data_IF_308979688286
#
_entry.id   IF_308979688286
#
_cell.length_a   1.000
_cell.length_b   1.000
_cell.length_c   1.000
_cell.angle_alpha   90.00
_cell.angle_beta   90.00
_cell.angle_gamma   90.00
#
_symmetry.space_group_name_H-M   'P 1'
#
loop_
_entity.id
_entity.type
_entity.pdbx_description
1 polymer ?
#
# COMPACT_ATOMS: atom_id res chain seq x y z
N UNK A 1 3.08 3.41 5.35
CA UNK A 1 1.66 4.76 5.21
C UNK A 1 0.48 4.00 6.48
N UNK A 2 -0.38 4.77 6.81
CA UNK A 2 -1.22 4.11 7.24
C UNK A 2 -1.84 3.26 6.86
N UNK A 3 -2.68 2.45 7.75
CA UNK A 3 -3.95 1.65 7.27
C UNK A 3 -5.10 1.45 6.88
N UNK A 4 -5.44 3.19 6.30
CA UNK A 4 -6.50 3.53 5.75
C UNK A 4 -6.12 4.31 4.13
N UNK A 5 -4.92 3.79 3.75
CA UNK A 5 -4.84 3.88 2.44
C UNK A 5 -4.82 2.71 1.39
N UNK A 6 -4.96 2.66 0.26
CA UNK A 6 -5.28 1.37 -0.67
C UNK A 6 -3.90 0.90 -1.90
N UNK A 7 -3.14 1.48 -1.04
CA UNK A 7 -2.16 1.44 -2.47
C UNK A 7 -0.67 0.41 -1.48
N UNK A 8 -0.37 -0.60 -1.66
CA UNK A 8 0.92 -1.98 -1.51
C UNK A 8 1.73 -1.66 -2.35
N UNK A 9 2.93 -2.73 -2.00
CA UNK A 9 3.99 -2.77 -3.28
C UNK A 9 4.40 -4.74 -2.67
N UNK A 10 5.00 -5.08 -3.02
CA UNK A 10 5.98 -6.42 -3.13
C UNK A 10 6.53 -6.33 -2.27
N UNK A 11 6.72 -7.56 -0.83
CA UNK A 11 7.54 -7.17 0.36
C UNK A 11 8.93 -7.12 -0.25
N UNK A 12 9.88 -6.22 0.16
CA UNK A 12 11.13 -5.99 0.37
C UNK A 12 11.20 -5.02 -0.93
N UNK A 13 10.42 -5.02 -2.01
CA UNK A 13 10.94 -3.33 -2.43
C UNK A 13 11.35 -2.28 -1.69
N UNK A 14 12.85 -1.42 -2.62
CA UNK A 14 13.46 -0.64 -2.21
C UNK A 14 12.47 0.83 -1.89
N UNK A 15 12.80 1.77 -1.33
CA UNK A 15 12.41 2.62 -0.93
C UNK A 15 11.83 3.66 -2.29
N UNK A 16 13.05 3.59 -2.72
CA UNK A 16 13.22 4.45 -4.37
C UNK A 16 12.34 4.23 -5.62
N UNK A 17 12.09 2.64 -5.75
CA UNK A 17 10.88 2.16 -6.20
C UNK A 17 9.82 2.13 -6.39
N UNK A 18 9.22 2.83 -4.73
CA UNK A 18 7.64 2.97 -4.63
C UNK A 18 7.48 4.90 -5.06
N UNK A 19 8.34 5.37 -4.82
CA UNK A 19 8.30 6.76 -5.63
C UNK A 19 6.99 7.48 -5.05
N UNK A 20 7.92 7.62 -3.08
CA UNK A 20 7.24 7.91 -1.97
C UNK A 20 8.07 9.38 -1.58
N UNK A 21 6.74 10.47 -1.20
CA UNK A 21 7.43 11.58 -0.66
C UNK A 21 8.33 11.15 0.73
N UNK A 22 9.67 11.55 1.48
CA UNK A 22 9.91 11.65 2.35
C UNK A 22 9.31 11.59 3.87
N UNK A 23 8.37 12.31 3.95
CA UNK A 23 6.97 11.89 4.90
C UNK A 23 6.49 10.93 5.34
N UNK A 24 6.25 10.27 4.11
CA UNK A 24 5.89 8.37 4.12
C UNK A 24 6.44 7.88 5.62
N UNK A 25 7.92 7.96 5.67
CA UNK A 25 8.58 7.20 6.53
C UNK A 25 8.55 8.03 7.45
N UNK A 26 8.09 9.33 8.01
CA UNK A 26 7.50 9.68 9.37
C UNK A 26 7.03 8.40 10.38
N UNK A 27 7.37 8.00 11.88
CA UNK A 27 6.98 7.23 12.70
C UNK A 27 5.66 7.99 13.38
N UNK A 28 4.42 7.88 12.91
CA UNK A 28 3.08 7.89 13.68
C UNK A 28 2.80 7.29 14.71
N UNK A 29 3.19 5.49 14.99
CA UNK A 29 2.76 5.23 15.79
C UNK A 29 4.33 4.24 16.42
N UNK A 30 4.35 3.96 17.61
CA UNK A 30 5.48 3.41 18.42
C UNK A 30 5.67 2.06 17.21
N UNK A 31 4.30 1.13 17.54
CA UNK A 31 4.70 0.08 17.09
C UNK A 31 5.24 -0.13 15.26
N UNK A 32 4.58 0.75 14.49
CA UNK A 32 5.18 1.04 13.21
C UNK A 32 5.85 1.80 13.35
N UNK A 33 7.54 1.51 13.13
CA UNK A 33 8.74 2.88 12.80
C UNK A 33 8.15 2.96 11.74
N UNK A 34 8.51 4.42 10.97
CA UNK A 34 8.76 4.50 9.79
C UNK A 34 7.16 4.61 8.84
N UNK A 35 6.75 4.27 9.76
CA UNK A 35 4.46 3.69 8.98
C UNK A 35 5.55 2.25 8.33
N UNK A 36 6.00 1.82 8.57
CA UNK A 36 6.48 0.27 7.75
C UNK A 36 5.61 -0.67 8.20
N UNK A 37 4.61 -1.41 7.96
CA UNK A 37 3.71 -2.37 7.01
C UNK A 37 4.28 -3.42 6.62
N UNK A 38 3.79 -5.02 6.84
CA UNK A 38 4.00 -5.74 6.12
C UNK A 38 3.19 -7.09 6.44
N UNK A 39 2.39 -7.57 5.62
CA UNK A 39 1.37 -8.21 5.42
C UNK A 39 1.40 -9.32 4.69
N UNK A 40 0.51 -10.66 4.64
CA UNK A 40 0.83 -11.79 4.17
C UNK A 40 -0.70 -12.04 3.93
N UNK A 41 -0.68 -12.55 2.62
CA UNK A 41 -2.39 -12.56 1.68
C UNK A 41 -2.58 -13.71 2.59
N UNK A 42 -3.76 -14.01 3.54
CA UNK A 42 -4.01 -15.61 3.84
C UNK A 42 -5.24 -16.06 2.75
N UNK A 43 -5.80 -14.88 2.19
CA UNK A 43 -7.29 -15.13 1.48
C UNK A 43 -7.38 -14.09 0.20
N UNK A 44 -7.18 -15.39 -0.87
CA UNK A 44 -7.16 -14.68 -2.17
C UNK A 44 -8.43 -13.46 -2.82
N UNK A 45 -8.09 -12.45 -3.06
CA UNK A 45 -8.25 -11.67 -3.99
C UNK A 45 -8.08 -11.10 -5.01
N UNK A 46 -8.71 -10.12 -6.04
CA UNK A 46 -8.29 -9.68 -7.10
C UNK A 46 -8.08 -8.10 -6.81
N UNK A 47 -6.72 -7.53 -7.50
CA UNK A 47 -6.11 -6.57 -7.49
C UNK A 47 -5.78 -6.00 -8.54
N UNK A 48 -5.66 -4.78 -8.98
CA UNK A 48 -4.69 -3.75 -9.89
C UNK A 48 -3.23 -3.64 -9.38
N UNK A 49 -2.71 -4.64 -10.72
CA UNK A 49 -1.79 -4.32 -10.43
C UNK A 49 -0.34 -4.09 -10.95
N UNK A 50 0.35 -3.38 -11.37
CA UNK A 50 1.47 -2.34 -12.52
C UNK A 50 2.43 -1.48 -12.09
N UNK A 51 3.35 -1.07 -12.84
CA UNK A 51 4.99 -0.31 -12.78
C UNK A 51 4.69 1.21 -12.30
N UNK A 52 4.88 1.23 -10.82
CA UNK A 52 5.61 3.11 -10.46
C UNK A 52 6.13 3.68 -11.43
N UNK A 53 5.41 5.04 -11.82
CA UNK A 53 6.17 5.92 -12.15
C UNK A 53 7.38 6.66 -11.79
N UNK A 54 8.01 7.22 -12.28
CA UNK A 54 9.18 8.05 -11.30
C UNK A 54 8.61 9.22 -10.77
N UNK A 55 8.74 9.57 -9.66
CA UNK A 55 8.13 10.80 -9.08
C UNK A 55 8.88 11.41 -7.46
N UNK A 56 8.92 12.25 -6.90
CA UNK A 56 9.31 12.56 -5.86
C UNK A 56 10.83 12.78 -5.82
N UNK A 57 11.94 13.07 -6.90
CA UNK A 57 13.06 12.42 -6.90
C UNK A 57 13.56 11.56 -6.84
N UNK A 58 12.33 10.48 -7.18
CA UNK A 58 13.00 8.85 -6.88
C UNK A 58 12.26 7.94 -8.73
N UNK A 59 13.09 7.24 -8.40
CA UNK A 59 13.31 6.23 -10.08
C UNK A 59 12.00 6.08 -10.34
N UNK A 60 11.03 5.04 -9.09
CA UNK A 60 10.01 4.35 -9.08
C UNK A 60 10.67 3.53 -9.52
N UNK A 61 9.52 2.58 -10.49
CA UNK A 61 9.91 1.48 -11.23
C UNK A 61 9.85 -0.07 -10.70
N UNK A 62 9.23 0.01 -9.51
CA UNK A 62 9.01 -1.14 -8.36
C UNK A 62 7.18 -1.40 -9.12
N UNK A 63 6.99 -2.18 -8.30
CA UNK A 63 5.28 -2.65 -8.66
C UNK A 63 4.48 -2.12 -7.63
N UNK A 64 3.48 -1.82 -7.93
CA UNK A 64 2.33 -1.30 -6.84
C UNK A 64 1.03 -1.96 -6.98
N UNK A 65 0.13 -2.76 -6.44
CA UNK A 65 -0.57 -3.09 -6.05
C UNK A 65 -1.99 -2.24 -5.37
N UNK A 66 -2.98 -1.74 -6.10
CA UNK A 66 -3.98 -0.94 -6.26
C UNK A 66 -5.12 -1.67 -5.60
N UNK A 67 -6.04 -1.53 -4.36
CA UNK A 67 -6.97 -1.79 -3.63
C UNK A 67 -8.29 -0.98 -4.71
N UNK A 68 -9.40 -2.22 -4.85
CA UNK A 68 -10.11 -1.14 -5.78
C UNK A 68 -11.82 -1.77 -5.56
N UNK A 69 -12.55 -0.68 -5.10
CA UNK A 69 -14.15 -1.67 -4.63
C UNK A 69 -14.57 -1.90 -6.12
N UNK A 70 -13.95 -1.65 -7.46
CA UNK A 70 -14.67 -2.83 -8.72
C UNK A 70 -13.75 -4.40 -8.85
N UNK A 71 -12.91 -4.04 -8.10
CA UNK A 71 -12.78 -5.76 -8.16
C UNK A 71 -12.58 -6.47 -6.56
N UNK A 72 -13.03 -5.80 -5.72
CA UNK A 72 -13.05 -6.12 -3.51
C UNK A 72 -14.31 -5.46 -3.53
N UNK A 73 -15.22 -5.83 -3.73
CA UNK A 73 -16.65 -4.89 -3.14
C UNK A 73 -16.26 -5.18 -1.23
N UNK A 74 -16.41 -4.04 -0.49
CA UNK A 74 -16.44 -4.08 0.93
C UNK A 74 -17.72 -3.89 1.17
N UNK A 75 -18.69 -3.83 0.47
CA UNK A 75 -20.24 -3.79 0.96
C UNK A 75 -20.50 -2.28 0.95
N UNK A 76 -21.94 -2.41 1.00
CA UNK A 76 -22.39 -0.60 1.20
C UNK A 76 -22.28 -0.14 2.40
N UNK A 77 -21.77 1.24 2.19
CA UNK A 77 -20.85 1.93 3.38
C UNK A 77 -19.41 2.01 3.58
N UNK A 78 -18.97 0.72 3.75
CA UNK A 78 -17.39 0.80 3.75
C UNK A 78 -16.38 0.85 2.52
N UNK A 79 -15.90 1.34 3.81
CA UNK A 79 -14.43 2.00 2.84
C UNK A 79 -13.60 0.62 2.55
N UNK A 80 -13.22 0.40 0.51
CA UNK A 80 -12.47 -0.35 1.06
C UNK A 80 -10.77 0.46 0.95
N UNK A 81 -9.95 -0.22 2.20
CA UNK A 81 -8.41 0.05 2.34
C UNK A 81 -7.71 -1.13 3.07
N UNK A 82 -6.60 -0.90 3.30
CA UNK A 82 -5.89 -2.25 3.88
C UNK A 82 -6.49 -2.32 5.51
N UNK A 83 -6.96 -1.38 6.27
CA UNK A 83 -7.44 -1.70 7.39
C UNK A 83 -8.67 -2.91 7.42
N UNK A 84 -9.79 -2.74 6.23
CA UNK A 84 -10.40 -3.56 6.00
C UNK A 84 -10.34 -5.27 6.02
N UNK A 85 -9.09 -5.09 5.00
CA UNK A 85 -8.48 -6.41 4.85
C UNK A 85 -7.85 -7.31 6.01
N UNK A 86 -7.34 -6.79 7.06
CA UNK A 86 -7.47 -6.97 8.76
C UNK A 86 -8.23 -7.60 9.20
N UNK A 87 -9.63 -6.94 8.89
CA UNK A 87 -10.55 -7.34 9.59
C UNK A 87 -11.32 -8.52 9.45
#
# INVERSE_FOLDING_TARGET
>A
GSVYGAFLAPAGDAYAKRALPPQNLNTREASAPCSYHVYEVTKRFTVWQGRIAPWFGQPGGGEQIKLDPALLNPGEGEGLNVKWLLD
#
